data_IF_738931307602
#
_entry.id   IF_738931307602
#
_cell.length_a   1.000
_cell.length_b   1.000
_cell.length_c   1.000
_cell.angle_alpha   90.00
_cell.angle_beta   90.00
_cell.angle_gamma   90.00
#
_symmetry.space_group_name_H-M   'P 1'
#
loop_
_entity.id
_entity.type
_entity.pdbx_description
1 polymer ?
#
# COMPACT_ATOMS: atom_id res chain seq x y z
N UNK A 1 -69.63 -16.95 48.86
CA UNK A 1 -69.09 -16.90 48.71
C UNK A 1 -68.08 -15.62 49.34
N UNK A 2 -67.44 -15.71 50.00
CA UNK A 2 -66.15 -15.34 51.01
C UNK A 2 -65.42 -13.98 50.29
N UNK A 3 -65.91 -12.75 51.04
CA UNK A 3 -64.93 -11.19 52.16
C UNK A 3 -63.80 -11.97 52.70
N UNK A 4 -62.67 -10.90 52.73
CA UNK A 4 -61.82 -10.22 52.51
C UNK A 4 -60.10 -10.22 53.30
N UNK A 5 -59.55 -9.35 53.34
CA UNK A 5 -59.00 -8.71 54.25
C UNK A 5 -57.67 -8.25 53.23
N UNK A 6 -56.89 -7.14 54.24
CA UNK A 6 -55.98 -6.50 54.08
C UNK A 6 -53.80 -7.48 54.42
N UNK A 7 -52.77 -6.66 53.95
CA UNK A 7 -51.13 -7.16 53.97
C UNK A 7 -50.63 -7.26 55.14
N UNK A 8 -49.79 -7.59 55.09
CA UNK A 8 -48.11 -8.43 55.73
C UNK A 8 -46.76 -7.94 55.43
N UNK A 9 -46.62 -6.62 56.10
CA UNK A 9 -45.32 -6.41 56.25
C UNK A 9 -44.21 -7.29 57.04
N UNK A 10 -43.45 -8.04 56.66
CA UNK A 10 -42.05 -8.53 57.77
C UNK A 10 -41.11 -7.80 57.87
N UNK A 11 -39.96 -7.28 58.55
CA UNK A 11 -38.94 -7.14 59.13
C UNK A 11 -37.99 -8.63 59.10
N UNK A 12 -36.60 -8.46 58.57
CA UNK A 12 -35.73 -9.62 59.92
C UNK A 12 -34.67 -8.81 59.68
N UNK A 13 -34.13 -8.68 60.49
CA UNK A 13 -32.65 -7.88 61.06
C UNK A 13 -31.48 -9.35 61.00
N UNK A 14 -30.19 -8.97 60.66
CA UNK A 14 -29.50 -9.73 60.75
C UNK A 14 -28.10 -9.12 61.07
N UNK A 15 -27.52 -8.41 62.02
CA UNK A 15 -26.07 -8.19 62.40
C UNK A 15 -25.24 -9.22 62.64
N UNK A 16 -24.48 -8.87 61.37
CA UNK A 16 -23.27 -9.25 62.82
C UNK A 16 -21.60 -9.26 61.99
N UNK A 17 -21.04 -8.23 62.77
CA UNK A 17 -19.87 -7.90 62.66
C UNK A 17 -18.50 -8.86 62.80
N UNK A 18 -17.37 -9.37 62.17
CA UNK A 18 -16.03 -9.61 62.43
C UNK A 18 -15.22 -9.45 61.69
N UNK A 19 -14.67 -8.44 62.06
CA UNK A 19 -13.13 -8.01 61.57
C UNK A 19 -11.91 -9.14 62.14
N UNK A 20 -11.22 -9.20 61.45
CA UNK A 20 -9.78 -10.08 62.25
C UNK A 20 -8.87 -9.89 60.97
N UNK A 21 -7.56 -9.59 60.87
CA UNK A 21 -6.78 -8.51 60.01
C UNK A 21 -6.14 -9.87 59.39
N UNK A 22 -4.65 -9.37 58.48
CA UNK A 22 -4.26 -10.24 57.25
C UNK A 22 -3.21 -11.45 57.60
N UNK A 23 -2.36 -11.57 56.85
CA UNK A 23 -1.20 -12.36 56.57
C UNK A 23 -0.81 -13.26 55.28
N UNK A 24 -0.18 -12.49 54.10
CA UNK A 24 0.59 -13.30 53.12
C UNK A 24 0.20 -14.77 52.46
N UNK A 25 0.58 -14.32 50.96
CA UNK A 25 1.58 -15.42 50.52
C UNK A 25 1.24 -15.11 48.82
N UNK A 26 1.97 -14.96 48.02
CA UNK A 26 1.32 -14.28 46.86
C UNK A 26 1.37 -15.86 45.61
N UNK A 27 0.38 -15.56 44.58
CA UNK A 27 0.50 -16.30 43.63
C UNK A 27 -0.03 -15.21 42.48
N UNK A 28 0.40 -15.85 40.96
CA UNK A 28 0.53 -14.65 39.90
C UNK A 28 -0.84 -14.77 39.81
N UNK A 29 -0.60 -13.41 39.40
CA UNK A 29 -1.95 -12.51 38.55
C UNK A 29 -1.46 -12.95 36.97
N UNK A 30 -2.55 -14.35 36.71
CA UNK A 30 -2.83 -14.67 35.57
C UNK A 30 -3.54 -13.67 34.49
N UNK A 31 -2.72 -12.92 33.64
CA UNK A 31 -2.86 -11.58 32.94
C UNK A 31 -4.95 -11.98 32.31
N UNK A 32 -5.88 -11.87 32.81
CA UNK A 32 -6.59 -12.67 31.82
C UNK A 32 -7.08 -11.47 30.19
N UNK A 33 -6.72 -12.25 29.29
CA UNK A 33 -7.05 -11.84 28.03
C UNK A 33 -8.61 -11.24 27.74
N UNK A 34 -9.11 -10.20 27.76
CA UNK A 34 -10.65 -9.79 27.67
C UNK A 34 -10.11 -10.57 26.40
N UNK A 35 -11.57 -11.79 26.55
CA UNK A 35 -12.13 -11.77 25.20
C UNK A 35 -13.32 -11.18 24.91
N UNK A 36 -13.28 -10.37 23.69
CA UNK A 36 -14.12 -9.62 23.09
C UNK A 36 -14.50 -9.81 21.99
N UNK A 37 -15.51 -10.85 21.91
CA UNK A 37 -16.39 -11.18 20.86
C UNK A 37 -15.64 -11.09 19.85
N UNK A 38 -16.04 -11.97 19.04
CA UNK A 38 -15.33 -11.80 17.26
C UNK A 38 -16.17 -11.20 16.27
N UNK A 39 -16.53 -9.88 16.93
CA UNK A 39 -16.78 -8.48 15.50
C UNK A 39 -15.57 -8.77 15.11
N UNK A 40 -15.70 -9.22 13.41
CA UNK A 40 -15.04 -9.16 12.49
C UNK A 40 -15.14 -7.35 12.38
N UNK A 41 -13.68 -6.88 12.91
CA UNK A 41 -13.66 -5.22 12.39
C UNK A 41 -12.85 -5.02 10.96
N UNK A 42 -13.97 -4.49 10.20
CA UNK A 42 -13.26 -4.05 8.99
C UNK A 42 -12.49 -3.04 8.85
N UNK A 43 -10.96 -3.02 9.05
CA UNK A 43 -10.11 -1.77 8.81
C UNK A 43 -10.15 -1.06 7.42
N UNK A 44 -10.79 -0.32 7.04
CA UNK A 44 -10.19 0.61 5.59
C UNK A 44 -9.13 0.55 6.29
N UNK A 45 -7.74 0.34 5.06
CA UNK A 45 -6.72 0.90 5.17
C UNK A 45 -6.53 2.45 4.09
N UNK A 46 -7.06 3.57 4.90
CA UNK A 46 -7.01 4.32 3.90
C UNK A 46 -5.42 5.45 4.06
N UNK A 47 -4.82 5.45 3.11
CA UNK A 47 -3.42 6.02 3.23
C UNK A 47 -4.16 7.71 3.18
N UNK A 48 -3.82 7.88 3.97
CA UNK A 48 -3.21 9.98 4.18
C UNK A 48 -1.78 10.90 4.77
N UNK A 49 -1.63 11.47 4.41
CA UNK A 49 -0.67 12.47 4.68
C UNK A 49 -0.36 12.45 5.91
N UNK A 50 1.17 12.27 6.59
CA UNK A 50 1.48 12.62 7.81
C UNK A 50 2.66 14.07 7.71
N UNK A 51 2.51 14.48 9.00
CA UNK A 51 3.03 15.43 9.42
C UNK A 51 4.60 15.62 9.10
N UNK A 52 5.18 16.78 8.27
CA UNK A 52 6.86 17.10 8.45
C UNK A 52 7.40 16.87 9.57
N UNK A 53 7.13 16.46 10.72
CA UNK A 53 7.66 16.39 12.03
C UNK A 53 7.63 14.74 11.93
N UNK A 54 6.61 13.99 12.06
CA UNK A 54 6.12 12.31 12.12
C UNK A 54 7.06 12.06 10.79
N UNK A 55 7.00 12.76 9.73
CA UNK A 55 7.88 12.32 8.44
C UNK A 55 9.29 11.91 8.97
N UNK A 56 10.27 12.59 8.85
CA UNK A 56 11.33 12.90 9.70
C UNK A 56 12.04 11.60 10.63
N UNK A 57 10.70 11.58 11.87
CA UNK A 57 11.26 10.87 13.18
C UNK A 57 10.81 8.87 12.67
N UNK A 58 10.11 9.61 11.46
CA UNK A 58 9.46 7.60 10.95
C UNK A 58 10.20 7.01 10.08
N UNK A 59 11.07 8.04 9.07
CA UNK A 59 11.84 7.51 7.79
C UNK A 59 12.99 6.38 8.47
N UNK A 60 13.90 6.92 9.76
CA UNK A 60 14.92 5.51 9.83
C UNK A 60 14.27 4.14 10.43
N UNK A 61 12.37 4.42 10.70
CA UNK A 61 12.12 3.19 11.03
C UNK A 61 11.70 2.44 9.80
N UNK A 62 10.84 3.39 8.75
CA UNK A 62 10.54 3.48 7.69
C UNK A 62 11.19 2.88 6.58
N UNK A 63 12.16 3.20 6.43
CA UNK A 63 13.42 2.56 5.52
C UNK A 63 13.38 1.08 5.80
N UNK A 64 12.78 0.25 6.74
CA UNK A 64 12.55 -1.30 6.88
C UNK A 64 11.24 -1.50 6.48
N UNK A 65 11.33 -1.68 5.21
CA UNK A 65 10.74 -2.05 3.30
C UNK A 65 9.56 -2.79 3.99
N UNK A 66 8.39 -2.08 2.83
CA UNK A 66 7.50 -3.29 2.06
C UNK A 66 7.75 -3.06 0.57
N UNK A 67 7.59 -4.13 -0.30
CA UNK A 67 7.97 -3.74 -1.89
C UNK A 67 6.74 -4.04 -2.86
N UNK A 68 6.99 -3.56 -3.40
CA UNK A 68 6.26 -3.57 -4.66
C UNK A 68 7.41 -3.18 -6.16
N UNK A 69 6.85 -3.25 -7.35
CA UNK A 69 7.49 -3.11 -8.16
C UNK A 69 6.35 -2.48 -9.24
N UNK A 70 6.83 -1.86 -10.21
CA UNK A 70 5.92 -1.42 -11.36
C UNK A 70 5.72 -2.67 -12.55
N UNK A 71 4.94 -2.98 -13.20
CA UNK A 71 4.69 -3.71 -13.68
C UNK A 71 4.12 -3.17 -15.57
N UNK A 72 4.30 -3.95 -16.29
CA UNK A 72 3.77 -3.77 -17.72
C UNK A 72 2.91 -4.69 -17.89
N UNK A 73 1.49 -4.87 -17.70
CA UNK A 73 0.80 -6.08 -18.57
C UNK A 73 0.42 -5.13 -20.05
N UNK A 74 0.17 -6.73 -20.89
CA UNK A 74 -0.23 -6.63 -22.29
C UNK A 74 -1.60 -7.46 -22.35
N UNK A 75 -2.39 -7.13 -23.27
CA UNK A 75 -3.37 -7.87 -23.69
C UNK A 75 -2.79 -9.00 -24.49
N UNK A 76 -3.82 -10.26 -23.82
CA UNK A 76 -3.61 -11.64 -23.93
C UNK A 76 -3.08 -12.21 -25.28
N UNK A 77 -1.99 -12.95 -25.13
CA UNK A 77 -1.11 -12.97 -25.89
C UNK A 77 0.05 -12.12 -26.73
N UNK A 78 0.07 -10.86 -26.17
CA UNK A 78 0.86 -9.81 -26.15
C UNK A 78 0.99 -9.35 -27.68
N UNK A 79 0.24 -9.01 -28.33
CA UNK A 79 -0.18 -8.67 -29.77
C UNK A 79 1.21 -7.79 -30.10
N UNK A 80 1.34 -6.83 -29.19
CA UNK A 80 2.41 -5.78 -29.66
C UNK A 80 3.98 -6.11 -29.07
N UNK A 81 3.97 -7.52 -28.85
CA UNK A 81 5.28 -7.76 -28.79
C UNK A 81 6.52 -6.79 -27.66
N UNK A 82 5.59 -6.49 -26.41
CA UNK A 82 5.92 -5.70 -25.09
C UNK A 82 7.10 -6.14 -24.63
N UNK A 83 8.30 -6.03 -24.20
CA UNK A 83 9.30 -6.53 -23.46
C UNK A 83 9.98 -6.03 -22.54
N UNK A 84 10.30 -5.06 -22.51
CA UNK A 84 10.68 -3.70 -21.67
C UNK A 84 9.62 -1.96 -21.73
N UNK A 85 11.13 -1.20 -20.77
CA UNK A 85 9.97 0.26 -20.88
C UNK A 85 10.28 1.07 -22.26
N UNK A 86 11.88 0.35 -23.33
CA UNK A 86 11.40 0.57 -24.36
C UNK A 86 10.66 0.58 -26.00
N UNK A 87 9.60 -0.21 -25.60
CA UNK A 87 8.88 -0.38 -26.13
C UNK A 87 7.80 0.14 -26.21
N UNK A 88 7.18 1.02 -25.13
CA UNK A 88 6.15 2.03 -24.62
C UNK A 88 6.30 3.78 -25.54
N UNK A 89 7.68 3.69 -26.10
CA UNK A 89 7.83 4.55 -26.96
C UNK A 89 7.15 4.44 -28.58
N UNK A 90 7.09 3.09 -28.83
CA UNK A 90 6.62 2.77 -30.45
C UNK A 90 5.07 3.52 -30.71
N UNK A 91 5.52 3.87 -31.44
CA UNK A 91 3.57 4.71 -32.09
C UNK A 91 2.94 3.72 -32.54
N UNK A 92 2.55 2.53 -32.73
CA UNK A 92 1.63 1.49 -32.32
C UNK A 92 1.32 1.16 -30.90
N UNK A 93 1.89 1.97 -29.92
CA UNK A 93 1.83 1.35 -28.68
C UNK A 93 0.71 2.66 -28.15
N UNK A 94 -1.01 1.92 -27.31
CA UNK A 94 -1.38 2.87 -27.07
C UNK A 94 -1.41 2.76 -25.36
N UNK A 95 -1.10 3.44 -24.32
CA UNK A 95 -0.80 2.92 -23.00
C UNK A 95 -1.86 3.53 -22.05
N UNK A 96 -2.38 2.67 -20.65
CA UNK A 96 -2.96 3.22 -19.81
C UNK A 96 -1.75 3.77 -18.62
N UNK A 97 -2.03 4.43 -18.15
CA UNK A 97 -1.68 4.95 -16.61
C UNK A 97 -2.15 5.91 -15.66
N UNK A 98 -1.75 5.72 -14.24
CA UNK A 98 -2.80 6.68 -14.15
C UNK A 98 -2.12 8.03 -13.33
N UNK A 99 -2.63 9.49 -13.68
CA UNK A 99 -2.56 10.64 -13.38
C UNK A 99 -1.46 11.02 -12.08
N UNK A 100 -0.02 11.33 -12.05
CA UNK A 100 0.67 11.61 -11.14
C UNK A 100 0.32 12.45 -9.96
N UNK A 101 -0.97 13.59 -10.77
CA UNK A 101 -1.03 14.99 -9.84
C UNK A 101 -1.99 13.87 -8.44
N UNK A 102 -2.83 13.48 -8.97
CA UNK A 102 -3.69 12.55 -8.24
C UNK A 102 -3.72 11.30 -7.69
N UNK A 103 -2.55 10.32 -8.23
CA UNK A 103 -1.89 9.12 -7.68
C UNK A 103 -1.06 9.00 -7.11
N UNK A 104 -0.79 8.26 -6.16
CA UNK A 104 0.67 7.69 -5.35
C UNK A 104 1.31 6.41 -6.50
N UNK A 105 0.84 6.28 -6.94
CA UNK A 105 0.73 4.67 -8.09
C UNK A 105 1.00 5.37 -9.24
N UNK A 106 0.74 6.39 -9.64
CA UNK A 106 1.44 7.13 -11.45
C UNK A 106 2.48 7.93 -10.46
N UNK A 107 2.95 8.27 -9.68
CA UNK A 107 4.12 9.07 -8.75
C UNK A 107 5.39 7.94 -9.20
N UNK A 108 5.29 6.24 -8.74
CA UNK A 108 6.18 5.46 -9.20
C UNK A 108 5.61 5.17 -10.38
N UNK A 109 4.74 4.47 -11.15
CA UNK A 109 4.94 4.51 -12.32
C UNK A 109 5.83 5.79 -13.31
N UNK A 110 5.41 7.22 -13.38
CA UNK A 110 6.20 8.24 -13.77
C UNK A 110 7.82 7.88 -13.11
N UNK A 111 7.97 8.02 -11.98
CA UNK A 111 9.68 7.50 -11.19
C UNK A 111 10.57 6.52 -11.71
N UNK A 112 9.78 5.12 -12.10
CA UNK A 112 9.88 4.23 -13.24
C UNK A 112 10.25 4.28 -14.15
N UNK A 113 9.86 4.73 -14.80
CA UNK A 113 10.07 5.47 -16.35
C UNK A 113 11.68 6.24 -16.48
N UNK A 114 11.64 7.27 -15.56
CA UNK A 114 12.78 8.10 -15.19
C UNK A 114 13.70 7.31 -14.57
N UNK A 115 13.82 6.58 -13.79
CA UNK A 115 14.94 5.51 -13.36
C UNK A 115 15.55 4.62 -14.39
N UNK A 116 14.57 3.82 -15.44
CA UNK A 116 15.03 3.05 -16.23
C UNK A 116 15.67 3.49 -17.14
N UNK A 117 16.24 5.17 -17.30
CA UNK A 117 17.33 5.76 -18.62
C UNK A 117 18.14 6.13 -17.53
N UNK A 118 18.27 6.51 -16.07
CA UNK A 118 19.26 7.60 -15.47
C UNK A 118 19.71 6.03 -14.94
N UNK A 119 19.13 4.80 -14.33
CA UNK A 119 20.00 3.79 -13.82
C UNK A 119 20.58 3.45 -14.68
N UNK A 120 20.66 3.54 -16.29
CA UNK A 120 21.29 2.97 -17.16
C UNK A 120 22.83 3.63 -17.57
N UNK A 121 22.86 4.82 -17.21
CA UNK A 121 24.15 5.54 -17.32
C UNK A 121 23.19 6.45 -18.47
N UNK A 122 22.07 7.04 -18.18
CA UNK A 122 21.48 8.05 -18.91
C UNK A 122 21.61 9.72 -18.46
N UNK A 123 21.29 10.39 -18.49
CA UNK A 123 21.17 11.71 -18.01
C UNK A 123 19.60 12.20 -18.49
N UNK A 124 19.66 13.22 -17.30
CA UNK A 124 18.18 13.92 -16.96
C UNK A 124 17.47 14.21 -18.03
N UNK A 125 18.10 14.88 -19.36
CA UNK A 125 17.82 15.41 -20.51
C UNK A 125 17.04 14.16 -21.54
N UNK A 126 17.75 12.90 -21.54
CA UNK A 126 17.33 11.82 -21.92
C UNK A 126 16.26 11.32 -21.25
N UNK A 127 16.17 11.47 -19.94
CA UNK A 127 15.17 10.85 -19.48
C UNK A 127 13.64 11.45 -19.33
N UNK A 128 14.05 12.66 -19.56
CA UNK A 128 12.93 13.95 -19.68
C UNK A 128 12.28 13.54 -21.40
N UNK A 129 12.99 13.60 -22.33
CA UNK A 129 12.91 12.88 -24.05
C UNK A 129 12.22 11.56 -23.93
N UNK A 130 12.30 10.82 -22.84
CA UNK A 130 11.82 9.36 -23.26
C UNK A 130 10.79 9.18 -22.37
N UNK A 131 10.80 9.82 -21.09
CA UNK A 131 9.49 9.65 -20.86
C UNK A 131 8.36 10.74 -21.26
N UNK A 132 8.98 11.61 -21.95
CA UNK A 132 7.92 12.85 -22.64
C UNK A 132 6.96 11.89 -23.92
N UNK A 133 8.36 10.98 -24.65
CA UNK A 133 8.00 10.00 -25.61
C UNK A 133 6.64 9.16 -25.26
N UNK A 134 6.90 8.35 -23.88
CA UNK A 134 5.70 7.26 -23.72
C UNK A 134 4.68 8.40 -23.42
N UNK A 135 4.50 9.38 -22.72
CA UNK A 135 3.18 9.95 -22.32
C UNK A 135 3.05 10.39 -23.77
N UNK A 136 3.34 10.55 -24.99
CA UNK A 136 2.08 11.10 -25.78
C UNK A 136 1.68 9.54 -26.02
N UNK A 137 2.07 8.49 -25.75
CA UNK A 137 1.74 7.30 -26.07
C UNK A 137 0.75 6.81 -25.27
N UNK A 138 0.24 7.49 -24.04
CA UNK A 138 -0.72 7.27 -23.33
C UNK A 138 -2.03 7.84 -23.94
N UNK A 139 -2.88 7.24 -23.68
CA UNK A 139 -4.84 7.64 -24.21
C UNK A 139 -5.63 7.93 -22.79
N UNK A 140 -5.42 7.58 -21.66
CA UNK A 140 -6.20 8.39 -20.60
C UNK A 140 -5.08 8.28 -19.28
N UNK A 141 -5.37 9.49 -18.33
CA UNK A 141 -4.72 8.98 -17.12
C UNK A 141 -5.88 9.21 -16.14
N UNK A 142 -6.55 7.99 -15.82
CA UNK A 142 -7.24 8.40 -14.54
C UNK A 142 -6.87 8.60 -13.00
N UNK A 143 -7.61 8.89 -12.42
CA UNK A 143 -7.20 9.08 -11.07
C UNK A 143 -6.69 8.25 -10.33
N UNK A 144 -6.34 7.13 -10.13
CA UNK A 144 -6.24 6.38 -9.17
C UNK A 144 -5.63 4.88 -10.24
N UNK A 145 -4.79 3.78 -9.20
CA UNK A 145 -4.64 3.01 -10.14
C UNK A 145 -5.54 1.73 -10.31
N UNK A 146 -6.39 1.67 -9.63
CA UNK A 146 -8.26 1.05 -9.91
C UNK A 146 -8.90 1.32 -11.11
N UNK A 147 -8.88 2.63 -10.99
CA UNK A 147 -10.04 3.17 -12.30
C UNK A 147 -8.25 3.18 -13.56
N UNK A 148 -7.43 2.69 -13.61
CA UNK A 148 -6.36 2.42 -14.74
C UNK A 148 -6.92 0.99 -15.14
N UNK A 149 -6.81 0.12 -14.12
CA UNK A 149 -7.51 -1.48 -14.46
C UNK A 149 -8.82 -1.51 -14.69
N UNK A 150 -9.71 -0.62 -14.66
CA UNK A 150 -11.19 -0.48 -15.00
C UNK A 150 -10.85 -0.11 -16.39
N UNK A 151 -10.32 0.94 -16.60
CA UNK A 151 -10.15 1.51 -18.30
C UNK A 151 -9.37 0.91 -19.01
N UNK A 152 -8.87 -0.35 -18.47
CA UNK A 152 -7.67 -1.35 -19.53
C UNK A 152 -8.68 -2.65 -19.54
N UNK A 153 -9.13 -3.10 -18.54
CA UNK A 153 -10.18 -4.18 -18.39
C UNK A 153 -11.33 -4.26 -18.84
N UNK A 154 -11.95 -3.53 -18.52
CA UNK A 154 -13.50 -3.14 -18.47
C UNK A 154 -13.93 -2.37 -19.72
N UNK A 155 -12.72 -1.48 -19.93
CA UNK A 155 -13.44 -0.38 -20.90
C UNK A 155 -12.66 -0.55 -22.46
N UNK A 156 -11.68 -1.73 -21.95
CA UNK A 156 -10.93 -2.03 -23.53
C UNK A 156 -9.80 -0.66 -23.62
N UNK A 157 -9.42 -0.03 -23.01
CA UNK A 157 -8.20 1.25 -23.78
C UNK A 157 -6.90 0.61 -23.33
N UNK A 158 -6.40 0.99 -24.60
CA UNK A 158 -5.17 0.66 -24.56
C UNK A 158 -4.63 -0.78 -24.85
N UNK A 159 -3.35 -0.76 -25.46
CA UNK A 159 -2.32 -2.23 -25.51
C UNK A 159 -1.84 -2.77 -24.54
N UNK A 160 -1.12 -1.60 -23.43
CA UNK A 160 -0.51 -1.75 -22.28
C UNK A 160 -1.29 -1.03 -21.15
N UNK A 161 -0.99 -1.59 -19.62
CA UNK A 161 -0.93 -1.06 -18.70
C UNK A 161 0.33 -0.84 -17.90
N UNK A 162 0.47 0.20 -17.34
CA UNK A 162 1.29 0.49 -16.22
C UNK A 162 0.90 0.42 -14.68
N UNK A 163 1.19 -0.06 -13.94
CA UNK A 163 0.54 -0.55 -12.90
C UNK A 163 1.72 -1.15 -11.50
N UNK A 164 0.68 -0.95 -10.31
CA UNK A 164 1.64 -2.44 -9.43
C UNK A 164 0.95 -3.58 -9.44
N UNK A 165 2.61 -4.27 -9.56
CA UNK A 165 2.68 -5.93 -10.03
C UNK A 165 1.32 -6.80 -8.72
N UNK A 166 0.67 -6.13 -7.76
CA UNK A 166 0.03 -6.64 -6.66
C UNK A 166 -1.57 -6.40 -7.29
N UNK A 167 -1.54 -5.39 -8.27
CA UNK A 167 -2.97 -5.37 -8.72
C UNK A 167 -3.27 -5.93 -10.08
N UNK A 168 -2.29 -6.61 -10.84
CA UNK A 168 -2.20 -7.46 -11.61
C UNK A 168 -2.19 -8.69 -11.29
N UNK A 169 -1.64 -8.71 -10.14
CA UNK A 169 -1.99 -10.27 -9.23
C UNK A 169 -3.25 -10.52 -8.71
N UNK A 170 -3.89 -9.42 -8.37
CA UNK A 170 -5.43 -8.93 -7.90
C UNK A 170 -6.58 -9.28 -9.10
N UNK A 171 -5.77 -8.59 -10.26
CA UNK A 171 -6.72 -8.60 -11.38
C UNK A 171 -7.17 -10.31 -11.77
N UNK A 172 -5.52 -10.90 -11.70
CA UNK A 172 -5.60 -12.60 -12.46
C UNK A 172 -6.77 -13.43 -11.06
N UNK A 173 -6.44 -12.93 -9.99
CA UNK A 173 -7.60 -13.90 -9.05
C UNK A 173 -8.65 -13.12 -9.06
N UNK A 174 -9.09 -12.07 -9.55
CA UNK A 174 -10.61 -11.96 -9.84
C UNK A 174 -10.61 -12.30 -11.36
N UNK A 175 -9.86 -13.30 -12.17
CA UNK A 175 -10.34 -13.78 -13.48
C UNK A 175 -10.65 -12.37 -14.21
N UNK A 176 -9.97 -11.33 -14.45
CA UNK A 176 -10.20 -10.35 -15.54
C UNK A 176 -9.39 -10.15 -16.57
N UNK A 177 -8.02 -11.03 -15.76
CA UNK A 177 -6.15 -11.14 -16.64
C UNK A 177 -5.94 -12.63 -16.37
N UNK A 178 -5.16 -12.87 -17.04
CA UNK A 178 -4.13 -13.90 -16.93
C UNK A 178 -3.06 -13.36 -15.76
N UNK A 179 -2.06 -14.42 -15.67
CA UNK A 179 -0.72 -14.27 -15.03
C UNK A 179 0.46 -13.33 -15.72
N UNK A 180 -0.02 -12.96 -17.00
CA UNK A 180 0.94 -12.29 -18.13
C UNK A 180 1.14 -11.47 -17.96
N UNK A 181 2.40 -10.78 -17.74
CA UNK A 181 2.69 -9.05 -16.97
C UNK A 181 3.76 -9.46 -16.76
N UNK A 182 5.15 -8.45 -17.45
CA UNK A 182 6.33 -8.44 -17.66
C UNK A 182 6.67 -7.48 -16.42
N UNK A 183 7.68 -7.42 -15.78
CA UNK A 183 8.42 -6.91 -14.91
C UNK A 183 9.74 -6.73 -15.97
N UNK A 184 9.75 -5.00 -16.01
CA UNK A 184 10.97 -4.91 -16.91
C UNK A 184 11.88 -4.83 -15.90
N UNK A 185 14.03 -5.28 -15.92
CA UNK A 185 14.66 -5.61 -15.64
C UNK A 185 15.51 -4.70 -14.38
N UNK A 186 15.25 -3.16 -15.02
CA UNK A 186 15.29 -1.97 -14.47
C UNK A 186 14.43 -1.38 -13.72
N UNK A 187 13.98 -1.34 -12.67
CA UNK A 187 12.63 -0.62 -11.90
C UNK A 187 12.64 -0.29 -10.52
N UNK A 188 11.98 0.13 -10.07
CA UNK A 188 12.14 0.92 -8.61
C UNK A 188 10.81 -0.14 -7.54
N UNK A 189 11.94 0.13 -6.19
CA UNK A 189 11.06 -0.52 -4.83
C UNK A 189 10.25 0.70 -4.78
N UNK A 190 8.67 -0.11 -4.57
CA UNK A 190 7.04 1.10 -4.59
C UNK A 190 7.27 0.52 -2.69
N UNK A 191 7.47 1.53 -1.68
CA UNK A 191 7.39 2.09 -0.51
C UNK A 191 5.88 1.82 -0.07
N UNK A 192 5.32 0.95 0.43
CA UNK A 192 4.09 1.54 1.05
C UNK A 192 3.87 2.33 2.32
N UNK A 193 3.79 3.40 3.04
CA UNK A 193 3.76 3.93 4.54
C UNK A 193 2.70 3.33 5.14
N UNK A 194 3.18 2.86 6.39
CA UNK A 194 1.96 3.26 7.37
C UNK A 194 2.50 3.81 8.58
N UNK A 195 1.71 4.19 8.97
CA UNK A 195 1.66 5.30 10.52
C UNK A 195 0.48 5.19 11.13
N UNK A 196 1.00 5.34 12.32
CA UNK A 196 0.39 5.94 13.49
C UNK A 196 -0.20 7.65 13.49
N UNK A 197 -1.73 8.23 13.41
CA UNK A 197 -1.81 9.90 13.59
C UNK A 197 -1.81 9.54 15.28
N UNK A 198 -0.67 10.33 15.41
CA UNK A 198 -0.92 10.56 17.43
C UNK A 198 -1.91 11.23 17.65
N UNK A 199 -2.47 12.52 17.06
CA UNK A 199 -3.46 13.14 17.68
C UNK A 199 -4.68 12.55 17.53
N UNK A 200 -5.19 11.82 16.24
CA UNK A 200 -6.34 10.76 17.02
C UNK A 200 -6.29 9.38 17.44
N UNK A 201 -5.20 9.20 17.08
CA UNK A 201 -5.16 7.60 18.78
C UNK A 201 -5.31 7.95 20.18
N UNK A 202 -4.80 9.38 20.37
CA UNK A 202 -4.57 10.14 21.50
C UNK A 202 -6.18 10.52 21.76
N UNK A 203 -6.85 10.89 20.76
CA UNK A 203 -7.86 11.69 21.41
C UNK A 203 -9.35 10.95 21.53
N UNK A 204 -9.05 9.42 21.05
CA UNK A 204 -9.86 7.96 20.51
C UNK A 204 -9.45 7.34 21.91
N UNK A 205 -8.41 7.33 22.35
CA UNK A 205 -7.56 6.49 23.31
C UNK A 205 -7.57 5.34 22.94
N UNK A 206 -6.93 4.96 21.39
CA UNK A 206 -6.58 3.78 20.85
C UNK A 206 -5.13 4.01 20.58
N UNK A 207 -4.36 4.18 21.04
CA UNK A 207 -3.15 4.09 20.93
C UNK A 207 -2.45 2.73 20.93
N UNK A 208 -2.68 2.23 21.97
CA UNK A 208 -1.99 0.94 22.30
C UNK A 208 -2.46 -0.17 21.29
N UNK A 209 -3.92 -0.24 20.85
CA UNK A 209 -4.54 -1.05 20.06
C UNK A 209 -3.92 -0.68 18.61
N UNK A 210 -3.78 0.71 17.91
CA UNK A 210 -3.29 1.09 16.62
C UNK A 210 -1.80 1.11 16.50
N UNK A 211 -0.78 0.83 17.45
CA UNK A 211 0.74 0.45 17.41
C UNK A 211 0.53 -1.12 17.53
N UNK A 212 0.06 -1.68 18.01
CA UNK A 212 -0.09 -3.09 17.83
C UNK A 212 -0.20 -3.40 16.71
N UNK A 213 -1.79 -2.93 15.87
CA UNK A 213 -1.74 -3.29 14.56
C UNK A 213 -0.66 -3.02 13.33
N UNK A 214 -0.26 -1.85 13.67
CA UNK A 214 0.87 -1.47 12.64
C UNK A 214 1.77 -2.63 13.05
N UNK A 215 2.61 -2.67 14.34
CA UNK A 215 3.58 -3.76 14.83
C UNK A 215 3.17 -5.20 14.00
N UNK A 216 1.89 -5.59 14.19
CA UNK A 216 1.62 -6.84 13.45
C UNK A 216 1.85 -6.93 12.33
N UNK A 217 1.83 -5.92 11.34
CA UNK A 217 1.85 -5.93 9.86
C UNK A 217 3.59 -6.57 9.20
N UNK A 218 4.14 -6.27 10.19
CA UNK A 218 5.62 -6.35 10.26
C UNK A 218 6.29 -7.87 10.50
N UNK A 219 5.04 -8.37 11.20
CA UNK A 219 5.26 -10.37 11.78
C UNK A 219 4.95 -11.22 10.39
N UNK A 220 5.92 -12.45 10.49
CA UNK A 220 5.99 -13.43 9.48
C UNK A 220 4.52 -14.01 9.31
N UNK A 221 3.17 -13.70 9.82
CA UNK A 221 2.18 -14.16 9.68
C UNK A 221 1.12 -13.23 8.80
N UNK A 222 1.41 -11.85 8.78
CA UNK A 222 1.07 -10.65 7.93
C UNK A 222 1.51 -11.05 6.95
N UNK A 223 3.02 -11.08 6.76
CA UNK A 223 3.45 -11.03 5.49
C UNK A 223 3.25 -11.44 4.44
N UNK A 224 2.79 -13.32 5.18
CA UNK A 224 2.36 -13.92 4.49
C UNK A 224 1.01 -13.92 3.51
N UNK A 225 0.20 -13.33 4.46
CA UNK A 225 -1.22 -13.18 4.02
C UNK A 225 -1.19 -11.71 2.72
N UNK A 226 0.34 -10.85 2.97
CA UNK A 226 0.19 -10.07 2.16
C UNK A 226 0.80 -10.71 1.33
N UNK A 227 1.19 -11.84 1.15
CA UNK A 227 2.20 -12.50 0.06
C UNK A 227 1.07 -13.13 -1.00
N UNK A 228 -0.04 -13.48 -0.54
CA UNK A 228 -1.36 -14.05 -0.68
C UNK A 228 -2.10 -13.02 -1.99
N UNK A 229 -1.81 -11.56 -1.77
CA UNK A 229 -2.18 -10.61 -2.81
C UNK A 229 -1.35 -9.78 -3.46
N UNK A 230 -0.37 -10.31 -3.66
CA UNK A 230 0.72 -10.25 -4.75
C UNK A 230 1.73 -9.00 -3.99
N UNK A 231 1.94 -8.66 -2.97
CA UNK A 231 2.93 -7.86 -2.25
C UNK A 231 4.17 -8.98 -2.13
N UNK A 232 5.56 -7.86 -2.28
CA UNK A 232 6.59 -8.48 -1.66
C UNK A 232 6.59 -8.37 -0.31
N UNK A 233 6.90 -9.50 0.63
CA UNK A 233 7.26 -9.55 1.79
C UNK A 233 8.61 -8.86 1.98
N UNK A 234 8.88 -8.66 3.32
CA UNK A 234 10.31 -7.72 3.70
C UNK A 234 10.56 -8.51 4.82
N UNK A 235 10.02 -9.56 5.65
CA UNK A 235 10.17 -10.33 6.34
C UNK A 235 10.88 -11.60 5.84
N UNK A 236 12.34 -11.51 6.04
CA UNK A 236 13.66 -12.19 5.23
C UNK A 236 12.98 -14.08 5.08
N UNK A 237 12.28 -14.44 6.54
CA UNK A 237 11.85 -15.56 6.23
C UNK A 237 10.39 -15.94 4.64
N UNK A 238 9.57 -15.12 5.02
CA UNK A 238 8.85 -15.14 4.06
C UNK A 238 9.39 -14.82 2.89
N UNK A 239 9.74 -14.03 2.52
CA UNK A 239 10.79 -13.49 1.22
C UNK A 239 11.58 -14.80 0.72
N UNK A 240 11.93 -15.37 1.58
CA UNK A 240 12.45 -17.03 1.08
C UNK A 240 11.58 -18.11 0.79
N UNK A 241 10.25 -18.27 1.16
CA UNK A 241 9.29 -18.95 1.41
C UNK A 241 8.33 -18.81 0.58
N UNK A 242 8.55 -17.59 -0.61
CA UNK A 242 7.12 -16.70 -1.76
C UNK A 242 8.55 -16.68 -2.72
N UNK A 243 9.49 -17.41 -2.76
CA UNK A 243 11.04 -16.07 -4.08
C UNK A 243 10.14 -16.54 -5.41
N UNK A 244 9.82 -18.08 -5.39
CA UNK A 244 8.99 -18.47 -7.04
C UNK A 244 7.75 -17.76 -7.15
N UNK A 245 6.75 -17.16 -6.37
CA UNK A 245 5.86 -16.34 -6.41
C UNK A 245 5.87 -15.35 -7.20
N UNK A 246 7.43 -14.44 -7.10
CA UNK A 246 7.71 -12.92 -7.40
C UNK A 246 9.02 -13.22 -8.62
N UNK A 247 8.94 -12.89 -9.62
CA UNK A 247 9.87 -12.93 -10.45
C UNK A 247 11.07 -11.90 -10.37
N UNK A 248 12.11 -12.03 -10.72
CA UNK A 248 13.46 -11.57 -10.32
C UNK A 248 13.44 -10.19 -10.84
N UNK A 249 14.30 -9.69 -10.45
CA UNK A 249 14.64 -7.79 -10.33
C UNK A 249 15.84 -8.14 -11.05
N UNK A 250 16.79 -7.56 -11.74
CA UNK A 250 18.19 -7.31 -11.99
C UNK A 250 18.48 -6.12 -11.14
N UNK A 251 18.03 -4.99 -11.34
CA UNK A 251 18.70 -4.08 -10.91
C UNK A 251 17.34 -2.91 -10.27
N UNK A 252 16.91 -2.81 -9.07
CA UNK A 252 15.70 -2.54 -8.03
C UNK A 252 16.78 -1.46 -7.28
N UNK A 253 16.23 -0.02 -7.54
CA UNK A 253 16.54 0.95 -7.06
C UNK A 253 15.38 1.83 -6.35
N UNK A 254 15.46 2.90 -5.43
CA UNK A 254 14.37 3.36 -4.37
C UNK A 254 14.68 4.53 -4.65
N UNK A 255 13.55 5.55 -4.19
CA UNK A 255 13.47 6.89 -4.24
C UNK A 255 14.60 7.63 -3.88
N UNK A 256 15.25 7.13 -3.11
CA UNK A 256 16.66 7.82 -1.98
C UNK A 256 17.88 7.87 -3.51
N UNK A 257 17.82 6.85 -4.38
CA UNK A 257 18.56 6.96 -5.35
C UNK A 257 18.50 8.00 -6.67
N UNK A 258 16.95 8.52 -6.24
CA UNK A 258 16.80 9.97 -7.18
C UNK A 258 16.81 11.05 -6.84
N UNK A 259 17.12 11.10 -5.14
CA UNK A 259 17.01 12.19 -3.94
C UNK A 259 15.99 12.69 -3.32
N UNK A 260 15.81 11.45 -3.40
CA UNK A 260 14.36 11.10 -2.30
C UNK A 260 13.05 11.59 -2.40
N UNK A 261 12.38 11.65 -1.55
CA UNK A 261 10.70 12.25 -1.76
C UNK A 261 10.40 13.84 -1.65
N UNK A 262 10.83 14.43 -1.08
CA UNK A 262 11.17 15.79 -1.40
C UNK A 262 11.83 16.28 -2.44
N UNK A 263 13.18 15.28 -3.09
CA UNK A 263 13.69 16.20 -4.24
C UNK A 263 12.70 15.43 -5.30
N UNK A 264 12.07 14.51 -5.25
CA UNK A 264 11.51 13.88 -6.43
C UNK A 264 9.90 14.56 -6.61
N UNK A 265 9.28 14.94 -5.65
CA UNK A 265 7.83 16.16 -5.54
C UNK A 265 8.31 17.00 -5.96
N UNK A 266 9.72 17.87 -5.81
CA UNK A 266 9.98 19.20 -6.07
C UNK A 266 10.60 19.24 -7.46
N UNK A 267 11.09 18.49 -8.15
CA UNK A 267 11.65 18.24 -9.20
C UNK A 267 10.45 17.70 -10.32
N UNK A 268 9.22 16.74 -10.29
CA UNK A 268 8.57 16.03 -11.35
C UNK A 268 7.21 16.49 -10.83
N UNK A 269 6.62 16.97 -10.03
CA UNK A 269 5.43 16.87 -9.46
C UNK A 269 4.93 17.88 -8.87
N UNK A 270 5.81 19.24 -8.55
CA UNK A 270 5.06 20.01 -8.09
C UNK A 270 4.13 20.71 -9.45
N UNK A 271 3.53 21.66 -8.61
CA UNK A 271 3.18 22.98 -10.30
C UNK A 271 4.20 23.67 -10.96
N UNK A 272 4.14 23.52 -12.12
CA UNK A 272 4.72 23.78 -13.10
C UNK A 272 6.43 22.83 -13.41
N UNK A 273 6.52 21.70 -12.30
CA UNK A 273 7.51 20.50 -12.90
C UNK A 273 7.16 20.12 -13.80
N UNK A 274 8.49 18.85 -14.00
CA UNK A 274 8.71 17.99 -15.26
C UNK A 274 7.12 17.72 -15.80
N UNK A 275 6.53 17.15 -14.87
CA UNK A 275 5.09 16.25 -15.31
C UNK A 275 3.91 17.43 -15.89
N UNK A 276 3.96 18.80 -15.37
CA UNK A 276 3.33 19.34 -15.86
C UNK A 276 3.50 19.93 -17.18
N UNK A 277 5.45 20.20 -17.58
CA UNK A 277 5.45 20.75 -18.33
C UNK A 277 5.47 19.29 -19.67
N UNK A 278 5.65 17.80 -19.65
CA UNK A 278 5.06 17.13 -20.39
C UNK A 278 4.03 17.35 -20.82
N UNK A 279 3.14 16.93 -20.22
CA UNK A 279 1.40 17.68 -20.06
C UNK A 279 0.81 18.71 -21.20
N UNK A 280 1.76 19.64 -20.90
CA UNK A 280 0.88 21.06 -21.84
C UNK A 280 2.15 20.64 -23.28
N UNK A 281 2.86 19.99 -23.40
CA UNK A 281 3.54 19.93 -25.06
C UNK A 281 2.60 18.46 -25.44
N UNK A 282 1.89 17.55 -24.64
CA UNK A 282 0.68 16.62 -25.32
C UNK A 282 -0.62 17.18 -25.70
N UNK A 283 -0.63 18.39 -25.18
CA UNK A 283 -2.31 19.67 -25.59
C UNK A 283 -2.05 20.11 -26.70
#
# INVERSE_FOLDING_TARGET
>A
MTKPFFPALFLATGLSIITILPVFAGTAQKTQLISQSGKKVELTLVTYAVTKAAYSKIIPNFVAKWKRVVTLETRAGNPKNIKNWTDLVRPDVKLVTANPKTSGGAKWNFLALWGSVVKNGGNDAQALKFVTDVFKNVVVLPKDARESSDAFYKKGQGDVLINYENEVILAAQQGKTDTSYIIPPVNISIEGPVAVVDKNVDKHGNREVSEAFVKFLFTPEAQREFAKVGFRPVDPTVSKEVKSKFPYIARLYTVADLGGWSGVQKKFFADGAIFDKIQRGRR
#
